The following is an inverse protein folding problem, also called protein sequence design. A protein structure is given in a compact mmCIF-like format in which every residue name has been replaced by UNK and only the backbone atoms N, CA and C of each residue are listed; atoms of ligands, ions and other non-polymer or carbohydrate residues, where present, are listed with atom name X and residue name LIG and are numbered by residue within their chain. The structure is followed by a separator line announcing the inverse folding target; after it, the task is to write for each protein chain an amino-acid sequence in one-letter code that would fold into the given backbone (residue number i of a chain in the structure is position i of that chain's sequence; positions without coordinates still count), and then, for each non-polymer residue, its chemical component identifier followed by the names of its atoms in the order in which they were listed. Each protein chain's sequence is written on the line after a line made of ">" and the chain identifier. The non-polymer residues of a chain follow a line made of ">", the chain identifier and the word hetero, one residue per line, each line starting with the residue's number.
data_IF_786784992405
#
_entry.id   IF_786784992405
#
_cell.length_a   1.000
_cell.length_b   1.000
_cell.length_c   1.000
_cell.angle_alpha   90.00
_cell.angle_beta   90.00
_cell.angle_gamma   90.00
#
_symmetry.space_group_name_H-M   'P 1'
#
loop_
_entity.id
_entity.type
_entity.pdbx_description
1 polymer ?
#
# COMPACT_ATOMS: atom_id res chain seq x y z
N UNK A 1 22.17 -1.29 -14.05
CA UNK A 1 20.52 -0.38 -13.03
C UNK A 1 20.19 -1.24 -11.82
N UNK A 2 20.32 -0.66 -11.36
CA UNK A 2 19.74 -1.66 -10.26
C UNK A 2 17.70 -1.82 -10.31
N UNK A 3 17.71 -3.50 -10.04
CA UNK A 3 16.20 -3.76 -10.67
C UNK A 3 15.19 -2.58 -9.56
N UNK A 4 14.62 -2.44 -10.27
CA UNK A 4 12.95 -1.66 -9.26
C UNK A 4 12.42 -2.10 -8.26
N UNK A 5 11.90 -1.38 -7.51
CA UNK A 5 11.31 -1.67 -6.22
C UNK A 5 10.39 -2.12 -6.99
N UNK A 6 9.38 -3.20 -6.31
CA UNK A 6 8.15 -3.86 -6.75
C UNK A 6 6.91 -3.49 -5.73
N UNK A 7 5.62 -2.74 -6.14
CA UNK A 7 5.03 -1.95 -5.24
C UNK A 7 3.75 -3.09 -5.27
N UNK A 8 3.26 -3.25 -4.49
CA UNK A 8 1.66 -3.19 -4.64
C UNK A 8 0.88 -2.33 -3.90
N UNK A 9 0.15 -1.40 -5.00
CA UNK A 9 -1.25 -0.77 -4.26
C UNK A 9 -2.71 -1.24 -3.75
N UNK A 10 -3.34 -0.81 -2.45
CA UNK A 10 -3.85 -1.54 -1.54
C UNK A 10 -5.15 -0.39 -1.46
N UNK A 11 -5.93 -0.48 -2.25
CA UNK A 11 -7.07 0.47 -2.38
C UNK A 11 -7.22 1.39 -3.52
N UNK A 12 -7.83 1.47 -4.67
CA UNK A 12 -7.87 2.03 -5.64
C UNK A 12 -9.19 3.16 -5.72
N UNK A 13 -9.72 3.87 -4.21
CA UNK A 13 -10.09 4.85 -3.78
C UNK A 13 -9.73 6.49 -4.50
N UNK A 14 -10.49 7.35 -4.25
CA UNK A 14 -10.19 9.05 -4.67
C UNK A 14 -8.77 9.06 -4.84
N UNK A 15 -8.12 8.89 -3.43
CA UNK A 15 -6.61 9.40 -2.86
C UNK A 15 -5.76 8.47 -3.81
N UNK A 16 -6.01 7.18 -4.39
CA UNK A 16 -4.98 5.80 -5.23
C UNK A 16 -4.65 6.85 -6.31
N UNK A 17 -5.29 7.35 -7.28
CA UNK A 17 -4.77 8.59 -8.33
C UNK A 17 -3.52 9.03 -8.26
N UNK A 18 -3.26 9.67 -7.08
CA UNK A 18 -2.10 10.74 -6.92
C UNK A 18 -0.73 10.10 -6.25
N UNK A 19 -1.18 8.69 -5.55
CA UNK A 19 -0.46 7.74 -5.22
C UNK A 19 0.43 6.75 -6.61
N UNK A 20 -0.59 6.31 -7.49
CA UNK A 20 -0.41 5.57 -8.34
C UNK A 20 0.33 6.59 -9.47
N UNK A 21 0.33 7.94 -9.52
CA UNK A 21 0.72 8.83 -10.24
C UNK A 21 2.19 9.29 -9.58
N UNK A 22 2.37 9.14 -8.89
CA UNK A 22 3.70 9.44 -7.91
C UNK A 22 4.45 8.43 -8.21
N UNK A 23 3.95 7.14 -8.36
CA UNK A 23 4.84 6.00 -8.54
C UNK A 23 5.28 5.73 -9.70
N UNK A 24 4.41 6.23 -10.73
CA UNK A 24 4.46 5.88 -12.07
C UNK A 24 5.71 6.86 -12.70
N UNK A 25 6.27 8.10 -11.97
CA UNK A 25 6.99 8.86 -12.03
C UNK A 25 8.27 8.50 -12.08
N UNK A 26 8.54 7.60 -11.21
CA UNK A 26 9.98 7.08 -10.63
C UNK A 26 10.03 5.80 -11.61
N UNK A 27 11.48 5.86 -11.85
CA UNK A 27 11.73 4.85 -12.92
C UNK A 27 12.54 3.65 -12.24
N UNK A 28 12.43 3.78 -11.12
CA UNK A 28 13.50 3.10 -10.00
C UNK A 28 12.35 2.14 -9.07
N UNK A 29 10.80 2.31 -9.10
CA UNK A 29 9.68 1.59 -9.03
C UNK A 29 8.67 1.42 -9.98
N UNK A 30 8.44 -0.05 -9.42
CA UNK A 30 7.06 -0.83 -10.54
C UNK A 30 5.83 -1.60 -9.49
N UNK A 31 4.96 -0.57 -9.80
CA UNK A 31 3.73 -1.20 -9.05
C UNK A 31 2.93 -2.33 -9.92
N UNK A 32 3.14 -3.76 -9.52
CA UNK A 32 3.23 -4.69 -10.22
C UNK A 32 1.84 -5.03 -9.86
N UNK A 33 0.78 -4.55 -8.80
CA UNK A 33 -0.93 -4.49 -8.96
C UNK A 33 -1.70 -3.69 -8.33
N UNK A 34 -2.15 -3.47 -8.86
CA UNK A 34 -3.63 -2.72 -8.25
C UNK A 34 -4.62 -3.46 -6.83
N UNK A 35 -5.22 -3.40 -6.06
CA UNK A 35 -5.72 -4.15 -4.96
C UNK A 35 -7.15 -3.26 -4.78
N UNK A 36 -8.23 -3.61 -5.10
CA UNK A 36 -9.47 -3.30 -4.73
C UNK A 36 -10.92 -4.06 -4.57
N UNK A 37 -11.40 -4.00 -2.76
CA UNK A 37 -12.60 -5.05 -2.48
C UNK A 37 -13.47 -4.71 -4.22
N UNK A 38 -13.98 -3.46 -4.65
CA UNK A 38 -14.47 -3.39 -6.09
C UNK A 38 -13.52 -3.31 -6.78
N UNK A 39 -13.43 -4.52 -7.58
CA UNK A 39 -12.52 -4.74 -8.53
C UNK A 39 -12.75 -3.50 -9.78
N UNK A 40 -14.34 -3.49 -9.79
CA UNK A 40 -14.02 -2.46 -11.34
C UNK A 40 -13.26 -1.17 -10.65
N UNK A 41 -12.98 -0.36 -9.79
CA UNK A 41 -12.22 0.77 -9.15
C UNK A 41 -10.71 0.19 -9.67
N UNK A 42 -10.08 -1.08 -9.27
CA UNK A 42 -8.99 -1.55 -9.41
C UNK A 42 -8.76 -1.67 -10.53
N UNK A 43 -9.62 -2.18 -11.29
CA UNK A 43 -9.48 -2.45 -13.21
C UNK A 43 -9.73 -0.97 -13.44
N UNK A 44 -10.08 0.06 -13.29
CA UNK A 44 -10.22 0.95 -13.88
C UNK A 44 -8.84 2.46 -13.46
N UNK A 45 -8.42 1.65 -12.32
CA UNK A 45 -6.82 2.31 -12.07
C UNK A 45 -6.39 1.84 -12.72
N UNK A 46 -5.87 0.70 -12.48
CA UNK A 46 -4.76 -0.08 -13.63
C UNK A 46 -4.68 -0.10 -14.80
N UNK A 47 -6.10 0.13 -15.66
CA UNK A 47 -6.16 0.83 -17.00
C UNK A 47 -5.36 2.36 -17.00
N UNK A 48 -5.81 3.06 -15.90
CA UNK A 48 -5.34 4.70 -15.95
C UNK A 48 -3.80 4.58 -16.24
N UNK A 49 -3.56 3.54 -15.23
CA UNK A 49 -1.91 3.85 -14.51
C UNK A 49 -1.04 3.01 -15.30
N UNK A 50 -1.05 1.87 -16.33
CA UNK A 50 -0.59 1.27 -16.69
C UNK A 50 -0.36 0.01 -16.06
N UNK A 51 -1.14 -0.32 -14.74
CA UNK A 51 -0.51 -2.10 -14.04
C UNK A 51 -1.11 -2.79 -14.69
N UNK A 52 -0.34 -3.84 -15.09
CA UNK A 52 -0.86 -5.09 -15.20
C UNK A 52 -1.88 -6.07 -14.16
N UNK A 53 -1.60 -6.16 -13.43
CA UNK A 53 -2.07 -7.01 -12.70
C UNK A 53 -3.42 -6.24 -11.70
N UNK A 54 -4.70 -6.52 -11.49
CA UNK A 54 -5.93 -6.34 -10.62
C UNK A 54 -5.97 -7.04 -9.68
N UNK A 55 -6.45 -7.35 -8.24
CA UNK A 55 -7.09 -8.65 -7.80
C UNK A 55 -7.69 -7.69 -6.43
N UNK A 56 -8.81 -8.15 -5.67
CA UNK A 56 -10.19 -8.04 -5.14
C UNK A 56 -9.60 -8.52 -3.10
N UNK A 57 -8.21 -9.57 -3.15
CA UNK A 57 -7.63 -9.72 -1.99
C UNK A 57 -6.44 -9.01 -1.78
N UNK A 58 -5.90 -8.34 -0.76
CA UNK A 58 -4.79 -7.43 -0.81
C UNK A 58 -4.06 -8.43 0.28
N UNK A 59 -4.21 -9.80 0.48
CA UNK A 59 -3.39 -10.69 1.19
C UNK A 59 -2.68 -11.83 0.46
N UNK A 60 -4.08 -11.92 -0.58
CA UNK A 60 -3.81 -13.17 -1.35
C UNK A 60 -2.61 -12.36 -2.64
N UNK A 61 -3.01 -11.38 -2.79
CA UNK A 61 -2.05 -10.35 -4.01
C UNK A 61 -0.54 -10.06 -3.04
N UNK A 62 -0.51 -9.89 -1.77
CA UNK A 62 0.86 -9.62 -1.31
C UNK A 62 1.31 -11.19 -0.93
N UNK A 63 1.14 -12.44 -1.21
CA UNK A 63 1.69 -13.88 -1.03
C UNK A 63 1.85 -14.10 -2.62
N UNK A 64 1.26 -13.70 -3.51
CA UNK A 64 1.43 -14.36 -5.23
C UNK A 64 2.33 -13.38 -5.75
N UNK A 65 2.62 -12.05 -5.20
CA UNK A 65 3.40 -10.88 -6.12
C UNK A 65 4.58 -10.93 -5.18
N UNK A 66 4.75 -10.89 -3.87
CA UNK A 66 6.11 -10.68 -3.02
C UNK A 66 6.78 -9.49 -3.30
N UNK A 67 5.70 -8.74 -3.54
CA UNK A 67 6.62 -7.04 -3.26
C UNK A 67 7.51 -6.73 -2.41
N UNK A 68 8.23 -6.06 -3.07
CA UNK A 68 9.48 -4.84 -1.91
C UNK A 68 8.70 -4.05 -0.71
N UNK A 69 7.47 -3.22 -1.03
CA UNK A 69 6.68 -2.79 -0.57
C UNK A 69 4.99 -2.63 -0.65
N UNK A 70 4.25 -2.37 -0.01
CA UNK A 70 3.20 -2.09 0.11
C UNK A 70 2.45 -0.40 0.43
N UNK A 71 1.75 -0.27 -0.84
CA UNK A 71 1.30 1.58 -0.29
C UNK A 71 -0.52 1.49 -0.30
N UNK A 72 -0.37 1.22 1.24
CA UNK A 72 -2.24 1.22 1.71
C UNK A 72 -2.94 2.66 1.89
N UNK A 73 -3.64 3.15 0.86
CA UNK A 73 -4.35 4.06 0.46
C UNK A 73 -6.03 3.75 0.81
N UNK A 74 -6.47 2.93 1.48
CA UNK A 74 -7.44 2.53 1.94
C UNK A 74 -8.39 3.30 2.89
N UNK A 75 -9.36 3.13 3.67
CA UNK A 75 -9.67 3.89 4.81
C UNK A 75 -9.43 3.17 6.06
N UNK A 76 -9.02 4.14 7.03
CA UNK A 76 -7.81 3.75 7.82
C UNK A 76 -8.71 2.65 8.91
N UNK A 77 -10.11 2.35 8.95
CA UNK A 77 -10.47 0.91 9.96
C UNK A 77 -9.96 -0.26 9.24
N UNK A 78 -9.35 0.05 8.13
CA UNK A 78 -8.37 -1.52 7.44
C UNK A 78 -7.03 -1.36 7.71
N UNK A 79 -6.65 -0.57 7.98
CA UNK A 79 -5.11 -0.15 7.77
C UNK A 79 -4.57 -1.07 8.91
N UNK A 80 -4.56 -1.37 10.45
CA UNK A 80 -4.53 -2.07 11.23
C UNK A 80 -4.07 -3.84 10.82
N UNK A 81 -4.87 -4.21 10.42
CA UNK A 81 -5.05 -5.46 9.32
C UNK A 81 -4.03 -5.88 8.41
N UNK A 82 -3.81 -4.59 7.51
CA UNK A 82 -3.76 -4.78 6.37
C UNK A 82 -1.42 -4.31 6.46
N UNK A 83 -1.29 -3.76 7.85
CA UNK A 83 0.03 -3.43 7.98
C UNK A 83 0.37 -4.63 8.44
N UNK A 84 -0.55 -5.04 9.55
CA UNK A 84 -0.34 -6.46 10.31
C UNK A 84 0.00 -7.25 9.09
N UNK A 85 -0.39 -7.98 8.05
CA UNK A 85 -0.40 -8.53 7.07
C UNK A 85 0.90 -8.75 6.45
N UNK A 86 1.43 -7.20 5.69
CA UNK A 86 2.47 -6.70 5.41
C UNK A 86 4.06 -7.02 6.16
N UNK A 87 3.96 -6.21 7.71
CA UNK A 87 4.77 -6.79 8.64
C UNK A 87 5.02 -7.94 9.16
N UNK A 88 4.55 -9.14 9.11
CA UNK A 88 4.43 -10.38 9.20
C UNK A 88 5.38 -11.16 8.22
N UNK A 89 5.33 -10.50 7.26
CA UNK A 89 5.96 -10.93 6.01
C UNK A 89 7.27 -10.08 5.35
N UNK A 90 7.65 -9.39 6.67
CA UNK A 90 8.65 -8.27 6.45
C UNK A 90 8.80 -7.22 5.26
N UNK A 91 7.55 -7.06 4.76
CA UNK A 91 7.73 -6.22 3.78
C UNK A 91 7.36 -4.75 3.99
N UNK A 92 8.14 -3.48 2.95
CA UNK A 92 7.80 -2.49 3.81
C UNK A 92 6.75 -1.81 3.01
N UNK A 93 6.16 -1.36 4.44
CA UNK A 93 5.22 -0.60 4.37
C UNK A 93 4.73 1.34 3.76
N UNK A 94 4.35 1.83 3.22
CA UNK A 94 3.67 3.07 3.51
C UNK A 94 2.03 3.05 3.47
N UNK A 95 1.77 4.28 4.41
CA UNK A 95 0.00 4.16 4.65
C UNK A 95 -0.84 5.35 4.47
N UNK A 96 -1.60 5.55 3.90
CA UNK A 96 -2.42 6.80 3.64
C UNK A 96 -2.43 7.19 5.55
N UNK A 97 -2.82 8.88 5.46
CA UNK A 97 -2.73 9.56 6.77
C UNK A 97 -4.55 9.11 6.56
N UNK A 98 -5.58 9.80 7.72
CA UNK A 98 -5.52 9.32 8.82
C UNK A 98 -4.73 7.84 9.46
N UNK A 99 -3.69 7.57 10.20
CA UNK A 99 -3.04 6.25 10.17
C UNK A 99 -4.51 5.11 10.50
N UNK A 100 -5.07 5.70 11.84
CA UNK A 100 -6.11 5.07 12.13
C UNK A 100 -7.29 5.54 12.55
N UNK A 101 -8.67 5.01 13.18
CA UNK A 101 -9.51 5.84 12.94
C UNK A 101 -9.58 6.48 14.90
N UNK A 102 -8.69 5.79 15.38
CA UNK A 102 -8.30 6.50 16.86
C UNK A 102 -7.02 6.28 17.47
N UNK A 103 -6.60 6.43 18.72
CA UNK A 103 -5.81 6.93 19.35
C UNK A 103 -5.41 5.89 19.39
N UNK A 104 -6.26 4.80 20.10
CA UNK A 104 -5.56 3.17 20.41
C UNK A 104 -5.23 2.56 19.36
N UNK A 105 -5.81 2.48 18.44
CA UNK A 105 -5.56 2.19 17.39
C UNK A 105 -4.37 2.82 16.44
N UNK A 106 -4.23 3.86 16.47
CA UNK A 106 -2.92 4.12 16.51
C UNK A 106 -1.66 3.70 16.78
N UNK A 107 -1.84 3.94 18.57
CA UNK A 107 -0.76 3.09 19.09
C UNK A 107 -0.46 1.75 18.90
N UNK A 108 -1.75 0.78 18.70
CA UNK A 108 -1.28 -0.43 18.48
C UNK A 108 -0.21 -0.97 17.01
N UNK A 109 -0.85 0.24 16.26
CA UNK A 109 0.11 0.38 14.74
C UNK A 109 1.49 0.48 14.89
N UNK A 110 1.86 1.60 15.63
CA UNK A 110 3.08 1.62 15.99
C UNK A 110 4.45 0.41 16.55
N UNK A 111 3.29 0.48 17.93
CA UNK A 111 4.20 -1.21 18.67
C UNK A 111 4.32 -1.92 17.99
N UNK A 112 3.13 -2.39 16.82
CA UNK A 112 3.15 -3.47 15.54
C UNK A 112 4.62 -3.11 14.50
N UNK A 113 4.78 -1.72 14.11
CA UNK A 113 5.44 -1.98 13.10
C UNK A 113 7.34 -1.62 13.75
N UNK A 114 7.26 -1.09 14.99
CA UNK A 114 8.18 -1.17 15.86
C UNK A 114 8.62 -2.90 16.31
N UNK A 115 7.73 -3.83 16.42
CA UNK A 115 8.40 -5.11 17.08
C UNK A 115 8.51 -5.83 15.80
N UNK A 116 7.93 -5.29 14.52
CA UNK A 116 8.26 -6.37 13.44
C UNK A 116 9.36 -5.66 13.21
N UNK A 117 10.47 -4.56 12.94
CA UNK A 117 11.18 -3.87 12.77
C UNK A 117 11.72 -3.62 10.97
N UNK A 118 10.31 -3.31 10.83
CA UNK A 118 9.95 -3.04 9.23
C UNK A 118 9.96 -1.37 8.39
N UNK A 119 10.51 -1.43 7.62
CA UNK A 119 10.08 0.00 7.35
C UNK A 119 8.84 0.39 6.98
N UNK A 120 8.31 1.09 8.18
CA UNK A 120 7.13 2.26 8.26
C UNK A 120 6.92 3.48 7.27
N UNK A 121 6.09 3.63 7.23
CA UNK A 121 5.70 5.62 6.67
C UNK A 121 4.52 5.93 6.58
N UNK A 122 3.91 6.84 7.47
CA UNK A 122 2.85 7.26 7.39
C UNK A 122 2.68 8.33 6.42
N UNK A 123 2.04 8.54 5.25
CA UNK A 123 2.04 9.31 4.23
C UNK A 123 1.46 10.69 4.07
N UNK A 124 2.36 11.61 5.17
CA UNK A 124 2.17 12.74 5.62
C UNK A 124 2.51 13.85 4.34
N UNK A 125 1.78 13.89 3.38
CA UNK A 125 2.33 14.44 2.82
C UNK A 125 2.64 16.11 2.59
N UNK A 126 1.99 16.78 3.69
CA UNK A 126 2.49 17.69 4.32
C UNK A 126 3.85 18.50 4.65
N UNK A 127 4.80 17.08 4.44
CA UNK A 127 5.97 17.28 5.38
C UNK A 127 7.03 17.33 4.53
N UNK A 128 6.52 17.71 2.93
CA UNK A 128 7.93 17.36 2.40
C UNK A 128 6.78 18.57 0.92
#
# INVERSE_FOLDING_TARGET
>A
MTTPLRGVCIGAGYFSRFHLDAWRRLDDVEIVAVCDRDLSKATQAADEFGVVNVRDDAIAAIDEFHPDFVDIITPPDSHLALIRAAADRKIAIICQKPLAPDFASAGAIVDLVDRAGVPFMVHENFRF
#
